data_IF_439966905713
#
_entry.id   IF_439966905713
#
_cell.length_a   1.000
_cell.length_b   1.000
_cell.length_c   1.000
_cell.angle_alpha   90.00
_cell.angle_beta   90.00
_cell.angle_gamma   90.00
#
_symmetry.space_group_name_H-M   'P 1'
#
loop_
_entity.id
_entity.type
_entity.pdbx_description
1 polymer ?
#
# COMPACT_ATOMS: atom_id res chain seq x y z
N UNK A 1 -0.79 15.34 -6.01
CA UNK A 1 0.03 13.85 -4.69
C UNK A 1 -0.84 13.16 -3.89
N UNK A 2 -0.93 12.13 -3.87
CA UNK A 2 -2.25 10.94 -2.72
C UNK A 2 -1.21 11.46 -1.84
N UNK A 3 -2.79 11.74 -1.04
CA UNK A 3 -2.44 11.93 0.78
C UNK A 3 -2.25 10.37 1.15
N UNK A 4 -1.73 10.39 2.65
CA UNK A 4 -1.37 8.89 3.07
C UNK A 4 -2.30 8.57 3.79
N UNK A 5 -2.07 7.41 4.19
CA UNK A 5 -3.06 6.77 5.13
C UNK A 5 -2.65 7.34 6.54
N UNK A 6 -1.91 7.91 7.10
CA UNK A 6 -1.63 8.42 8.39
C UNK A 6 -1.92 9.84 8.12
N UNK A 7 -2.17 10.95 7.10
CA UNK A 7 -2.91 12.14 6.84
C UNK A 7 -4.38 11.70 7.17
N UNK A 8 -5.09 11.06 6.20
CA UNK A 8 -6.16 10.50 6.33
C UNK A 8 -6.91 10.21 8.03
N UNK A 9 -6.30 9.42 8.40
CA UNK A 9 -6.18 9.15 10.14
C UNK A 9 -5.93 10.46 10.62
N UNK A 10 -5.68 11.05 10.17
CA UNK A 10 -4.96 12.68 11.74
C UNK A 10 -6.38 13.53 11.68
N UNK A 11 -6.84 13.42 9.80
CA UNK A 11 -8.34 14.23 9.74
C UNK A 11 -9.59 13.23 10.03
N UNK A 12 -9.09 11.82 10.74
CA UNK A 12 -10.76 11.23 11.02
C UNK A 12 -10.18 11.30 12.91
N UNK A 13 -9.00 11.42 13.22
CA UNK A 13 -9.11 11.60 14.74
C UNK A 13 -9.43 13.39 15.29
N UNK A 14 -8.93 14.16 14.58
CA UNK A 14 -9.26 15.30 14.24
C UNK A 14 -11.32 15.76 14.34
N UNK A 15 -11.70 14.98 13.62
CA UNK A 15 -13.09 14.79 13.40
C UNK A 15 -13.92 14.15 14.21
N UNK A 16 -13.37 13.06 14.71
CA UNK A 16 -14.24 12.31 15.86
C UNK A 16 -13.95 13.56 17.38
N UNK A 17 -12.67 13.79 17.20
CA UNK A 17 -12.69 14.80 18.46
C UNK A 17 -13.33 15.94 18.56
N UNK A 18 -13.90 16.55 17.25
CA UNK A 18 -14.78 18.00 17.02
C UNK A 18 -16.40 17.34 17.52
N UNK A 19 -16.73 15.95 16.77
CA UNK A 19 -17.89 15.41 17.33
C UNK A 19 -18.42 15.30 18.79
N UNK A 20 -17.23 14.93 19.54
CA UNK A 20 -17.05 14.65 20.68
C UNK A 20 -17.43 16.01 21.85
N UNK A 21 -16.56 17.19 21.23
CA UNK A 21 -16.68 18.64 21.81
C UNK A 21 -18.22 18.98 21.02
N UNK A 22 -18.79 18.58 20.20
CA UNK A 22 -20.22 19.10 19.91
C UNK A 22 -21.13 18.90 21.01
N UNK A 23 -22.08 20.26 21.36
CA UNK A 23 -22.74 20.49 22.25
C UNK A 23 -23.85 20.41 21.66
N UNK A 24 -24.29 20.10 20.17
CA UNK A 24 -25.26 20.59 19.31
C UNK A 24 -25.13 18.63 18.70
N UNK A 25 -26.32 18.77 18.71
CA UNK A 25 -26.88 17.09 17.99
C UNK A 25 -26.33 16.79 16.53
N UNK A 26 -26.74 18.09 15.69
CA UNK A 26 -26.74 18.43 14.16
C UNK A 26 -24.66 18.28 13.69
N UNK A 27 -24.25 19.17 14.77
CA UNK A 27 -23.16 19.29 14.99
C UNK A 27 -22.11 18.00 14.98
N UNK A 28 -22.67 17.46 16.22
CA UNK A 28 -22.45 15.66 16.25
C UNK A 28 -22.18 15.23 14.97
N UNK A 29 -23.50 14.51 14.27
CA UNK A 29 -24.12 14.14 13.43
C UNK A 29 -22.82 14.30 11.76
N UNK A 30 -22.31 15.92 11.92
CA UNK A 30 -21.82 16.05 10.67
C UNK A 30 -19.95 15.54 11.05
N UNK A 31 -19.67 15.94 12.11
CA UNK A 31 -18.74 15.45 12.61
C UNK A 31 -17.92 14.05 12.42
N UNK A 32 -19.49 13.32 13.02
CA UNK A 32 -19.09 12.00 12.76
C UNK A 32 -19.65 11.45 11.09
N UNK A 33 -19.74 12.12 10.60
CA UNK A 33 -20.03 11.88 8.69
C UNK A 33 -18.41 11.96 8.29
N UNK A 34 -17.92 13.16 8.20
CA UNK A 34 -16.80 13.88 8.61
C UNK A 34 -15.62 12.54 8.68
N UNK A 35 -15.25 12.13 9.81
CA UNK A 35 -14.97 11.08 10.58
C UNK A 35 -14.80 9.64 9.63
N UNK A 36 -16.38 9.25 9.27
CA UNK A 36 -16.68 8.44 8.44
C UNK A 36 -16.07 8.35 7.11
N UNK A 37 -16.12 9.42 6.92
CA UNK A 37 -15.27 9.78 5.00
C UNK A 37 -13.85 9.51 5.41
N UNK A 38 -13.29 10.12 6.04
CA UNK A 38 -11.45 10.39 6.30
C UNK A 38 -11.09 8.44 6.90
N UNK A 39 -11.99 7.87 7.87
CA UNK A 39 -12.02 6.24 8.05
C UNK A 39 -12.01 5.66 6.67
N UNK A 40 -12.37 5.96 6.11
CA UNK A 40 -12.63 5.28 4.44
C UNK A 40 -11.48 5.38 3.57
N UNK A 41 -11.61 6.92 3.27
CA UNK A 41 -10.27 6.96 2.64
C UNK A 41 -8.77 6.14 3.48
N UNK A 42 -8.88 6.42 4.54
CA UNK A 42 -7.42 6.14 5.05
C UNK A 42 -7.46 4.55 4.61
N UNK A 43 -8.42 3.39 4.73
CA UNK A 43 -8.70 2.42 4.50
C UNK A 43 -7.90 2.25 2.99
N UNK A 44 -8.36 2.90 2.00
CA UNK A 44 -8.27 2.93 1.20
C UNK A 44 -7.01 3.15 0.27
N UNK A 45 -6.26 4.05 1.16
CA UNK A 45 -4.82 4.26 1.01
C UNK A 45 -3.87 2.95 1.06
N UNK A 46 -4.26 2.45 2.64
CA UNK A 46 -3.68 0.97 3.48
C UNK A 46 -3.50 0.27 2.14
N UNK A 47 -4.91 -0.40 1.50
CA UNK A 47 -5.04 -1.13 1.01
C UNK A 47 -4.28 -1.28 -0.68
N UNK A 48 -4.34 0.02 -1.23
CA UNK A 48 -3.24 0.83 -2.04
C UNK A 48 -1.88 0.42 -2.15
N UNK A 49 -1.54 0.91 -0.48
CA UNK A 49 -0.13 0.87 -0.25
C UNK A 49 -0.05 -0.48 0.08
N UNK A 50 -0.69 -1.40 0.34
CA UNK A 50 -0.26 -2.77 0.60
C UNK A 50 0.01 -3.61 -0.80
N UNK A 51 -1.37 -3.37 -1.52
CA UNK A 51 -1.39 -3.98 -2.91
C UNK A 51 0.37 -3.80 -4.03
N UNK A 52 0.39 -2.47 -3.79
CA UNK A 52 1.75 -1.86 -4.58
C UNK A 52 2.56 -2.82 -3.80
N UNK A 53 3.07 -2.59 -2.31
CA UNK A 53 4.09 -4.06 -1.76
C UNK A 53 4.07 -5.26 -2.78
N UNK A 54 2.61 -5.69 -2.53
CA UNK A 54 2.64 -7.46 -3.00
C UNK A 54 3.08 -6.85 -4.45
N UNK A 55 2.51 -6.30 -4.93
CA UNK A 55 3.10 -6.06 -6.26
C UNK A 55 4.79 -6.13 -7.40
N UNK A 56 4.99 -5.37 -6.05
CA UNK A 56 6.43 -5.10 -6.27
C UNK A 56 7.43 -6.32 -5.75
N UNK A 57 7.18 -7.16 -4.80
CA UNK A 57 7.80 -8.28 -4.16
C UNK A 57 7.34 -9.37 -5.82
N UNK A 58 6.26 -9.58 -5.81
CA UNK A 58 6.17 -10.46 -6.65
C UNK A 58 6.55 -10.10 -8.27
N UNK A 59 6.88 -8.81 -8.92
CA UNK A 59 8.00 -8.70 -9.46
C UNK A 59 9.56 -8.50 -9.58
N UNK A 60 9.93 -8.73 -8.20
CA UNK A 60 10.84 -8.65 -7.68
C UNK A 60 11.66 -10.35 -8.01
N UNK A 61 10.69 -11.09 -7.60
CA UNK A 61 10.58 -12.48 -7.36
C UNK A 61 10.90 -13.41 -9.05
N UNK A 62 9.91 -12.30 -9.64
CA UNK A 62 10.22 -12.90 -10.77
C UNK A 62 11.57 -12.50 -11.53
N UNK A 63 12.15 -11.48 -11.35
CA UNK A 63 13.46 -10.94 -11.63
C UNK A 63 14.44 -12.14 -11.65
N UNK A 64 14.28 -12.42 -10.16
CA UNK A 64 15.22 -13.24 -9.13
C UNK A 64 15.10 -14.73 -10.10
N UNK A 65 13.81 -14.86 -10.29
CA UNK A 65 13.81 -16.47 -11.06
C UNK A 65 14.67 -16.62 -12.14
N UNK A 66 14.24 -15.25 -13.65
CA UNK A 66 14.24 -15.32 -14.47
C UNK A 66 16.22 -15.10 -14.48
N UNK A 67 16.95 -14.34 -13.50
CA UNK A 67 18.37 -14.05 -13.50
C UNK A 67 19.23 -15.51 -13.02
N UNK A 68 18.26 -16.55 -11.67
CA UNK A 68 18.90 -17.63 -11.47
C UNK A 68 18.82 -18.23 -13.39
N UNK A 69 17.70 -18.43 -13.79
CA UNK A 69 17.45 -19.13 -14.83
C UNK A 69 18.33 -19.05 -15.69
N UNK A 70 18.56 -17.63 -16.34
CA UNK A 70 19.73 -17.17 -17.40
C UNK A 70 21.01 -17.50 -16.99
N UNK A 71 21.36 -17.30 -15.65
CA UNK A 71 23.13 -18.21 -15.08
C UNK A 71 22.61 -19.27 -15.09
N UNK A 72 22.13 -20.16 -14.85
CA UNK A 72 22.17 -21.68 -14.59
C UNK A 72 22.44 -22.03 -16.47
N UNK A 73 21.59 -21.63 -17.33
CA UNK A 73 21.44 -21.58 -18.63
C UNK A 73 23.20 -20.89 -19.33
N UNK A 74 23.35 -19.86 -19.07
CA UNK A 74 25.13 -19.26 -19.39
C UNK A 74 25.98 -20.58 -19.04
N UNK A 75 25.89 -21.06 -17.74
CA UNK A 75 26.82 -21.90 -17.18
C UNK A 75 27.08 -23.16 -17.96
N UNK A 76 25.40 -23.81 -18.50
CA UNK A 76 25.40 -24.52 -19.33
C UNK A 76 25.87 -24.80 -20.57
N UNK A 77 25.81 -23.68 -21.02
CA UNK A 77 26.40 -23.33 -22.67
C UNK A 77 27.94 -23.05 -22.30
N UNK A 78 28.62 -22.63 -21.18
CA UNK A 78 29.93 -22.32 -21.05
C UNK A 78 30.63 -23.69 -20.96
N UNK A 79 29.78 -24.66 -20.27
CA UNK A 79 30.35 -26.11 -20.04
C UNK A 79 30.06 -27.05 -21.59
N UNK A 80 29.09 -26.66 -22.87
CA UNK A 80 29.19 -27.53 -23.27
C UNK A 80 30.45 -26.61 -24.51
N UNK A 81 30.65 -25.57 -24.49
CA UNK A 81 31.70 -25.21 -25.01
C UNK A 81 33.13 -25.41 -24.56
N UNK A 82 33.26 -25.64 -23.37
CA UNK A 82 34.47 -26.39 -22.83
C UNK A 82 34.51 -27.78 -23.44
N UNK A 83 33.65 -29.09 -23.67
CA UNK A 83 33.94 -29.72 -23.58
C UNK A 83 34.04 -30.35 -25.42
N UNK A 84 33.68 -29.85 -26.51
CA UNK A 84 34.03 -29.76 -27.73
C UNK A 84 35.71 -29.47 -28.53
#
# INVERSE_FOLDING_TARGET
MAQTYEFYCERADEAAALADAATLDNVRERELRSEKTWRGLAEQARKTAVQRAKTEQVRADKRAAEADEAEEAARAEEIEHSES
#
